data_IF_267089197708
#
_entry.id   IF_267089197708
#
_cell.length_a   1.000
_cell.length_b   1.000
_cell.length_c   1.000
_cell.angle_alpha   90.00
_cell.angle_beta   90.00
_cell.angle_gamma   90.00
#
_symmetry.space_group_name_H-M   'P 1'
#
loop_
_entity.id
_entity.type
_entity.pdbx_description
1 polymer ?
#
# COMPACT_ATOMS: atom_id res chain seq x y z
N UNK A 1 -8.20 29.71 -20.86
CA UNK A 1 -8.12 28.82 -20.09
C UNK A 1 -7.48 28.91 -18.97
N UNK A 2 -7.58 28.29 -17.26
CA UNK A 2 -7.10 28.30 -16.24
C UNK A 2 -6.09 27.63 -16.11
N UNK A 3 -5.18 28.66 -15.22
CA UNK A 3 -3.36 27.85 -15.26
C UNK A 3 -3.78 26.36 -14.32
N UNK A 4 -4.31 26.24 -14.09
CA UNK A 4 -4.87 24.65 -13.20
C UNK A 4 -5.11 23.57 -13.87
N UNK A 5 -6.15 24.27 -15.28
CA UNK A 5 -6.53 23.21 -16.12
C UNK A 5 -5.27 22.24 -16.93
N UNK A 6 -4.49 24.24 -16.96
CA UNK A 6 -3.32 23.54 -18.39
C UNK A 6 -2.42 22.74 -17.56
N UNK A 7 -2.24 22.84 -16.18
CA UNK A 7 -1.40 22.29 -15.01
C UNK A 7 -1.85 20.48 -15.16
N UNK A 8 -3.29 20.53 -14.85
CA UNK A 8 -4.06 19.18 -14.96
C UNK A 8 -3.65 18.64 -16.26
N UNK A 9 -4.10 18.99 -17.36
CA UNK A 9 -3.86 18.21 -18.64
C UNK A 9 -2.27 18.14 -19.08
N UNK A 10 -1.40 18.77 -18.55
CA UNK A 10 0.26 18.41 -18.26
C UNK A 10 0.12 17.24 -17.22
N UNK A 11 -0.24 17.20 -16.59
CA UNK A 11 -0.07 15.92 -15.63
C UNK A 11 -1.04 14.35 -15.95
N UNK A 12 -2.11 14.58 -17.10
CA UNK A 12 -2.84 13.62 -17.68
C UNK A 12 -2.16 13.07 -19.09
N UNK A 13 -1.13 13.97 -19.68
CA UNK A 13 -0.21 13.91 -20.53
C UNK A 13 1.36 13.36 -20.19
N UNK A 14 1.67 13.36 -18.82
CA UNK A 14 2.34 12.58 -17.76
C UNK A 14 1.93 11.24 -18.19
N UNK A 15 0.90 11.19 -17.36
CA UNK A 15 0.30 9.58 -17.01
C UNK A 15 0.41 8.54 -18.05
N UNK A 16 -0.07 9.14 -19.48
CA UNK A 16 0.19 8.63 -20.52
C UNK A 16 1.46 8.48 -20.93
N UNK A 17 2.19 9.18 -20.54
CA UNK A 17 3.73 8.86 -21.31
C UNK A 17 4.65 7.62 -20.46
N UNK A 18 5.50 7.11 -21.59
CA UNK A 18 6.79 6.30 -21.02
C UNK A 18 7.77 6.88 -20.30
N UNK A 19 7.73 8.40 -20.17
CA UNK A 19 8.88 9.54 -19.83
C UNK A 19 9.05 9.53 -18.06
N UNK A 20 9.93 9.12 -17.45
CA UNK A 20 10.45 9.79 -15.80
C UNK A 20 9.72 11.11 -16.11
N UNK A 21 9.24 11.74 -14.58
CA UNK A 21 9.00 12.61 -14.44
C UNK A 21 10.40 14.06 -14.78
N UNK A 22 11.42 13.45 -14.78
CA UNK A 22 12.89 14.57 -14.72
C UNK A 22 12.44 14.99 -16.17
N UNK A 23 12.38 14.11 -17.00
CA UNK A 23 12.55 14.29 -18.41
C UNK A 23 11.58 14.78 -19.43
N UNK A 24 10.05 14.47 -19.00
CA UNK A 24 8.90 15.15 -19.35
C UNK A 24 8.85 16.30 -18.66
N UNK A 25 8.97 17.04 -16.97
CA UNK A 25 10.04 18.23 -17.08
C UNK A 25 10.32 18.78 -18.10
N UNK A 26 12.02 18.39 -18.46
CA UNK A 26 12.62 19.08 -19.52
C UNK A 26 12.16 19.32 -20.89
N UNK A 27 11.15 18.26 -20.96
CA UNK A 27 10.62 18.64 -22.66
C UNK A 27 9.63 19.66 -22.18
N UNK A 28 8.85 20.01 -21.65
CA UNK A 28 7.74 20.33 -21.38
C UNK A 28 8.10 22.11 -21.23
N UNK A 29 9.16 22.44 -20.76
CA UNK A 29 9.85 23.45 -19.91
C UNK A 29 9.06 23.78 -18.46
N UNK A 30 8.74 22.75 -17.79
CA UNK A 30 8.19 22.87 -16.64
C UNK A 30 9.30 22.98 -15.58
N UNK A 31 9.54 23.11 -14.25
CA UNK A 31 9.92 23.13 -13.19
C UNK A 31 9.80 21.82 -12.53
N UNK A 32 10.67 21.31 -12.02
CA UNK A 32 9.77 19.47 -11.83
C UNK A 32 8.94 19.87 -10.13
N UNK A 33 9.88 21.46 -9.31
CA UNK A 33 9.15 20.96 -8.35
C UNK A 33 7.46 21.60 -8.45
N UNK A 34 7.50 22.56 -9.06
CA UNK A 34 5.89 23.05 -9.69
C UNK A 34 5.15 21.99 -9.84
N UNK A 35 5.48 21.06 -11.08
CA UNK A 35 5.47 19.55 -11.43
C UNK A 35 4.32 18.83 -10.38
N UNK A 36 5.74 18.48 -9.85
CA UNK A 36 4.90 17.85 -7.98
C UNK A 36 3.99 18.69 -7.29
N UNK A 37 4.00 19.98 -7.22
CA UNK A 37 2.77 20.66 -6.14
C UNK A 37 1.32 19.84 -7.06
N UNK A 38 1.53 20.67 -8.63
CA UNK A 38 0.05 20.45 -8.84
C UNK A 38 -0.35 19.04 -9.04
N UNK A 39 0.73 17.76 -9.37
CA UNK A 39 0.72 16.30 -9.09
C UNK A 39 -0.13 16.16 -7.88
N UNK A 40 0.21 16.59 -6.33
CA UNK A 40 0.07 16.39 -5.32
C UNK A 40 -1.49 17.27 -4.73
N UNK A 41 -1.24 18.50 -5.81
CA UNK A 41 -2.81 19.24 -5.60
C UNK A 41 -3.72 18.25 -6.83
N UNK A 42 -3.48 17.66 -7.77
CA UNK A 42 -4.62 17.11 -8.45
C UNK A 42 -5.18 15.84 -7.24
N UNK A 43 -4.12 15.09 -7.53
CA UNK A 43 -4.41 13.89 -6.27
C UNK A 43 -5.58 14.16 -4.71
N UNK A 44 -4.75 15.35 -4.42
CA UNK A 44 -5.42 16.02 -2.82
C UNK A 44 -6.89 16.46 -3.22
N UNK A 45 -7.33 16.28 -4.87
CA UNK A 45 -9.12 16.63 -5.07
C UNK A 45 -9.77 15.65 -5.53
N UNK A 46 -8.81 14.58 -6.38
CA UNK A 46 -9.63 13.37 -6.18
C UNK A 46 -10.12 12.13 -4.95
N UNK A 47 -8.98 12.44 -4.48
CA UNK A 47 -9.18 11.77 -2.67
C UNK A 47 -10.08 12.63 -1.70
N UNK A 48 -11.03 12.68 -1.12
CA UNK A 48 -11.70 13.19 -0.20
C UNK A 48 -10.19 13.48 0.85
N UNK A 49 -9.61 14.90 1.37
CA UNK A 49 -8.66 15.16 2.44
C UNK A 49 -8.18 13.76 3.46
N UNK A 50 -7.93 12.63 2.79
CA UNK A 50 -7.21 12.06 4.21
C UNK A 50 -5.72 12.86 5.06
N UNK A 51 -5.99 14.10 5.31
CA UNK A 51 -5.20 14.51 6.44
C UNK A 51 -5.18 14.03 7.69
N UNK A 52 -4.85 12.87 8.10
CA UNK A 52 -5.14 12.00 9.12
C UNK A 52 -4.08 10.99 9.29
N UNK A 53 -3.84 10.17 10.35
CA UNK A 53 -2.97 9.60 10.96
C UNK A 53 -3.29 8.41 10.34
N UNK A 54 -2.48 7.56 9.64
CA UNK A 54 -2.73 6.21 8.75
C UNK A 54 -1.90 5.08 9.54
N UNK A 55 -3.14 4.67 10.19
CA UNK A 55 -3.24 3.53 10.73
C UNK A 55 -1.93 2.17 10.63
N UNK A 56 -0.91 2.21 11.00
CA UNK A 56 0.05 0.86 10.70
C UNK A 56 -0.59 -0.35 11.24
N UNK A 57 -1.24 -1.10 10.71
CA UNK A 57 -1.28 -2.18 11.39
C UNK A 57 0.21 -3.23 11.40
N UNK A 58 0.64 -3.61 11.94
CA UNK A 58 1.38 -4.84 12.00
C UNK A 58 1.15 -6.04 11.57
N UNK A 59 1.98 -5.93 10.53
CA UNK A 59 1.88 -7.26 9.22
C UNK A 59 1.75 -8.34 10.17
N UNK A 60 1.51 -9.45 11.06
CA UNK A 60 1.06 -10.18 11.48
C UNK A 60 1.10 -11.44 10.86
N UNK A 61 2.74 -12.12 10.85
CA UNK A 61 3.10 -12.98 10.41
C UNK A 61 2.17 -13.83 10.77
N UNK A 62 1.04 -14.37 10.04
CA UNK A 62 0.39 -15.67 10.90
C UNK A 62 1.36 -16.79 11.06
N UNK A 63 2.16 -16.82 12.29
CA UNK A 63 3.46 -18.17 12.54
C UNK A 63 2.46 -19.32 12.52
N UNK A 64 3.05 -20.37 11.67
CA UNK A 64 2.23 -21.75 11.58
C UNK A 64 2.89 -22.46 12.64
N UNK A 65 2.01 -22.82 13.98
CA UNK A 65 2.69 -24.02 14.76
C UNK A 65 2.62 -25.17 14.03
N UNK A 66 3.54 -26.61 14.95
CA UNK A 66 2.89 -27.38 14.90
C UNK A 66 3.40 -27.94 16.02
N UNK A 67 2.32 -28.94 16.13
CA UNK A 67 2.42 -29.58 17.50
C UNK A 67 2.53 -31.56 16.89
N UNK A 68 3.18 -31.67 17.95
CA UNK A 68 3.65 -33.27 17.65
C UNK A 68 3.33 -34.12 18.94
N UNK A 69 2.70 -35.28 18.57
CA UNK A 69 2.29 -36.22 19.42
C UNK A 69 3.38 -37.40 19.94
N UNK A 70 3.15 -37.77 21.08
CA UNK A 70 4.05 -39.42 21.33
C UNK A 70 4.10 -40.11 19.95
N UNK A 71 3.07 -40.45 19.90
CA UNK A 71 2.67 -41.67 18.45
C UNK A 71 3.40 -40.88 17.39
N UNK A 72 3.99 -39.73 17.10
CA UNK A 72 4.46 -39.44 16.05
C UNK A 72 3.83 -38.78 15.00
N UNK A 73 2.08 -38.35 15.37
CA UNK A 73 1.29 -37.28 14.94
C UNK A 73 1.61 -36.34 14.70
N UNK A 74 1.72 -35.71 14.03
CA UNK A 74 2.36 -33.75 13.48
C UNK A 74 0.98 -32.71 12.95
N UNK A 75 0.91 -32.42 13.56
CA UNK A 75 -0.16 -31.37 13.10
C UNK A 75 0.55 -29.43 12.92
N UNK A 76 0.09 -28.84 11.51
CA UNK A 76 0.04 -27.67 11.47
C UNK A 76 -1.13 -26.94 11.76
N UNK A 77 -0.83 -25.75 12.28
CA UNK A 77 -1.82 -25.73 12.63
C UNK A 77 -1.54 -24.24 12.29
N UNK A 78 -2.73 -22.78 12.59
CA UNK A 78 -2.34 -21.44 11.83
C UNK A 78 -2.47 -20.94 13.81
N UNK A 79 -1.39 -20.31 14.45
CA UNK A 79 -1.60 -19.48 15.72
C UNK A 79 -2.55 -18.71 16.43
N UNK A 80 -3.98 -18.73 14.96
CA UNK A 80 -5.21 -17.80 15.60
C UNK A 80 -5.84 -19.07 16.24
N UNK A 81 -5.56 -20.40 16.25
CA UNK A 81 -6.32 -21.12 16.86
C UNK A 81 -6.11 -21.98 17.66
N UNK A 82 -5.98 -21.15 18.64
CA UNK A 82 -5.43 -21.18 20.61
C UNK A 82 -6.43 -22.23 21.11
N UNK A 83 -7.60 -21.97 20.68
CA UNK A 83 -8.74 -22.76 21.56
C UNK A 83 -8.61 -24.34 20.93
N UNK A 84 -9.00 -24.38 19.57
CA UNK A 84 -8.10 -25.63 18.66
C UNK A 84 -7.18 -26.52 19.86
N UNK A 85 -5.98 -25.67 19.86
CA UNK A 85 -5.42 -26.59 20.03
C UNK A 85 -4.72 -26.80 21.68
N UNK A 86 -5.73 -25.97 22.16
CA UNK A 86 -5.90 -26.28 23.71
C UNK A 86 -6.88 -27.70 24.18
N UNK A 87 -7.93 -27.55 23.35
CA UNK A 87 -8.40 -28.95 22.81
C UNK A 87 -7.63 -30.13 22.46
N UNK A 88 -6.79 -30.24 21.51
CA UNK A 88 -5.83 -30.76 20.96
C UNK A 88 -5.05 -31.50 22.32
N UNK A 89 -4.37 -30.38 22.88
CA UNK A 89 -3.73 -31.36 24.09
C UNK A 89 -4.60 -31.63 25.36
N UNK A 90 -5.64 -31.65 25.68
CA UNK A 90 -6.64 -32.38 26.39
C UNK A 90 -7.30 -33.63 25.76
N UNK A 91 -7.20 -33.77 25.04
CA UNK A 91 -7.51 -35.30 24.25
C UNK A 91 -6.11 -36.35 24.37
N UNK A 92 -5.23 -36.21 24.88
CA UNK A 92 -4.42 -37.07 25.06
C UNK A 92 -4.01 -36.09 26.65
#
# INVERSE_FOLDING_TARGET
MSKEQEMFALIDEFENSPLNARNFCKTKGVVPSTFYYWKKKKAGKESPETSGFITISPKVETGSLELIYPNGIRLRLEDSQLELISKLIRLY
#
